data_IF_452157148583
#
_entry.id   IF_452157148583
#
_cell.length_a   1.000
_cell.length_b   1.000
_cell.length_c   1.000
_cell.angle_alpha   90.00
_cell.angle_beta   90.00
_cell.angle_gamma   90.00
#
_symmetry.space_group_name_H-M   'P 1'
#
loop_
_entity.id
_entity.type
_entity.pdbx_description
1 polymer ?
#
# COMPACT_ATOMS: atom_id res chain seq x y z
N UNK A 1 1.40 0.62 14.63
CA UNK A 1 1.71 -0.78 13.67
C UNK A 1 2.60 -1.12 13.05
N UNK A 2 3.58 -2.57 13.36
CA UNK A 2 4.34 -3.09 12.56
C UNK A 2 4.59 -3.42 11.51
N UNK A 3 5.56 -2.53 10.94
CA UNK A 3 5.80 -2.92 9.68
C UNK A 3 6.49 -4.29 8.69
N UNK A 4 5.78 -4.87 8.24
CA UNK A 4 7.01 -5.71 7.46
C UNK A 4 6.89 -5.71 5.89
N UNK A 5 8.33 -5.25 5.29
CA UNK A 5 8.69 -5.06 3.92
C UNK A 5 9.11 -6.16 3.43
N UNK A 6 8.56 -6.31 2.20
CA UNK A 6 9.37 -7.55 1.16
C UNK A 6 10.31 -7.10 0.49
N UNK A 7 10.98 -7.91 0.24
CA UNK A 7 11.99 -7.28 -1.26
C UNK A 7 10.95 -8.11 -2.30
N UNK A 8 11.70 -7.57 -3.41
CA UNK A 8 10.92 -7.84 -5.01
C UNK A 8 9.49 -6.93 -5.73
N UNK A 9 9.88 -6.26 -6.49
CA UNK A 9 8.84 -5.63 -7.31
C UNK A 9 8.97 -5.41 -8.63
N UNK A 10 7.74 -5.98 -9.58
CA UNK A 10 7.93 -5.85 -11.14
C UNK A 10 7.31 -4.54 -11.30
N UNK A 11 6.31 -3.54 -10.66
CA UNK A 11 5.65 -2.80 -11.01
C UNK A 11 6.53 -1.70 -11.73
N UNK A 12 7.44 -1.18 -11.48
CA UNK A 12 8.23 -0.09 -12.22
C UNK A 12 8.03 0.97 -12.14
N UNK A 13 7.21 1.41 -11.13
CA UNK A 13 6.92 3.25 -10.58
C UNK A 13 8.34 3.96 -10.61
N UNK A 14 8.34 4.86 -11.79
CA UNK A 14 9.53 5.56 -12.16
C UNK A 14 9.80 6.55 -10.79
N UNK A 15 8.76 7.04 -9.83
CA UNK A 15 9.07 7.68 -8.55
C UNK A 15 8.89 6.67 -7.96
N UNK A 16 9.14 5.69 -7.49
CA UNK A 16 8.88 4.72 -6.52
C UNK A 16 10.56 5.02 -5.36
N UNK A 17 10.18 5.49 -4.18
CA UNK A 17 10.67 5.70 -2.99
C UNK A 17 11.52 4.95 -2.04
N UNK A 18 11.15 3.62 -2.61
CA UNK A 18 11.90 2.23 -2.24
C UNK A 18 12.60 1.66 -3.15
N UNK A 19 13.16 2.13 -4.20
CA UNK A 19 13.65 1.27 -5.29
C UNK A 19 14.47 0.12 -5.26
N UNK A 20 15.27 0.03 -3.73
CA UNK A 20 16.21 -0.60 -3.18
C UNK A 20 15.28 -1.95 -2.92
N UNK A 21 13.99 -2.16 -2.82
CA UNK A 21 13.13 -2.76 -2.87
C UNK A 21 12.73 -4.01 -3.94
N UNK A 22 13.00 -3.86 -5.38
CA UNK A 22 12.56 -4.27 -6.73
C UNK A 22 13.61 -5.39 -6.43
N UNK A 23 14.75 -5.24 -5.94
CA UNK A 23 15.45 -6.83 -6.37
C UNK A 23 15.56 -7.82 -5.48
N UNK A 24 14.98 -8.52 -5.41
CA UNK A 24 14.38 -9.72 -4.07
C UNK A 24 16.18 -10.23 -3.53
N UNK A 25 16.88 -10.68 -4.84
CA UNK A 25 18.01 -10.93 -4.16
C UNK A 25 19.34 -10.08 -3.34
N UNK A 26 18.36 -8.41 -3.25
CA UNK A 26 19.26 -7.83 -2.37
C UNK A 26 18.70 -7.87 -1.10
N UNK A 27 17.37 -8.37 -1.00
CA UNK A 27 17.11 -8.88 0.61
C UNK A 27 17.46 -10.34 1.16
N UNK A 28 17.67 -10.63 2.32
CA UNK A 28 17.49 -12.10 3.44
C UNK A 28 16.27 -12.53 3.10
N UNK A 29 16.38 -13.73 2.96
CA UNK A 29 14.99 -14.84 3.41
C UNK A 29 15.26 -14.79 4.41
N UNK A 30 14.14 -14.79 5.43
CA UNK A 30 13.97 -14.79 6.43
C UNK A 30 12.51 -15.86 7.21
N UNK A 31 12.72 -16.49 7.92
CA UNK A 31 11.66 -17.68 8.33
C UNK A 31 10.54 -16.99 8.40
N UNK A 32 9.05 -17.13 7.92
CA UNK A 32 7.79 -16.67 8.59
C UNK A 32 7.97 -16.68 10.18
N UNK A 33 8.11 -17.74 11.08
CA UNK A 33 8.50 -17.72 12.38
C UNK A 33 9.29 -16.80 13.02
N UNK A 34 9.99 -16.04 12.98
CA UNK A 34 11.14 -15.15 13.03
C UNK A 34 10.65 -13.86 12.65
N UNK A 35 9.92 -13.58 11.48
CA UNK A 35 9.04 -12.28 11.26
C UNK A 35 8.22 -11.98 12.06
N UNK A 36 7.34 -13.19 12.26
CA UNK A 36 6.12 -12.83 13.16
C UNK A 36 6.51 -12.74 14.41
N UNK A 37 7.87 -13.45 15.36
CA UNK A 37 7.92 -13.45 16.38
C UNK A 37 8.73 -12.01 16.50
N UNK A 38 9.79 -11.48 15.94
CA UNK A 38 10.00 -9.71 15.98
C UNK A 38 8.48 -8.70 16.02
N UNK A 39 6.91 -9.40 15.37
CA UNK A 39 6.11 -8.55 15.32
C UNK A 39 5.80 -8.66 16.98
N UNK A 40 5.37 -9.68 17.55
CA UNK A 40 4.90 -10.21 19.02
C UNK A 40 5.23 -8.75 19.85
N UNK A 41 6.18 -8.47 19.80
CA UNK A 41 7.30 -7.41 20.70
C UNK A 41 6.69 -5.92 20.55
N UNK A 42 5.56 -5.62 19.57
CA UNK A 42 4.81 -4.32 19.16
C UNK A 42 3.49 -4.34 19.59
N UNK A 43 3.08 -3.72 17.97
CA UNK A 43 2.05 -3.56 17.94
C UNK A 43 0.87 -4.31 17.36
N UNK A 44 0.13 -4.45 17.91
CA UNK A 44 -1.41 -5.86 17.73
C UNK A 44 -1.83 -5.88 16.11
N UNK A 45 -1.27 -4.57 15.59
CA UNK A 45 -1.59 -4.60 13.95
C UNK A 45 -0.40 -4.73 13.03
N UNK A 46 -0.12 -5.39 12.02
CA UNK A 46 0.90 -5.69 11.09
C UNK A 46 0.16 -5.32 9.91
N UNK A 47 1.30 -4.53 9.47
CA UNK A 47 1.21 -4.34 8.24
C UNK A 47 1.95 -4.34 6.73
N UNK A 48 1.80 -5.30 5.66
CA UNK A 48 2.60 -6.08 5.00
C UNK A 48 2.54 -4.94 3.54
N UNK A 49 4.01 -4.63 3.34
CA UNK A 49 4.18 -3.63 2.56
C UNK A 49 5.61 -4.19 2.14
N UNK A 50 6.45 -3.24 1.01
CA UNK A 50 7.85 -2.90 0.64
C UNK A 50 7.87 -2.90 -1.36
N UNK A 51 8.17 -3.80 -1.64
CA UNK A 51 8.21 -3.89 -2.72
C UNK A 51 6.50 -4.14 -3.24
N UNK A 52 6.25 -5.45 -3.98
CA UNK A 52 4.62 -6.09 -3.90
C UNK A 52 4.69 -7.36 -3.41
N UNK A 53 4.25 -7.45 -1.99
CA UNK A 53 3.77 -8.24 -1.46
C UNK A 53 3.09 -9.26 -2.08
N UNK A 54 1.92 -9.26 -2.91
CA UNK A 54 1.32 -10.17 -3.71
C UNK A 54 2.37 -10.43 -4.72
N UNK A 55 3.48 -10.40 -5.17
CA UNK A 55 4.16 -11.15 -6.03
C UNK A 55 4.80 -12.78 -5.14
N UNK A 56 4.15 -13.29 -3.96
CA UNK A 56 5.10 -14.00 -2.97
C UNK A 56 3.55 -14.41 -2.51
N UNK A 57 3.48 -15.50 -2.18
CA UNK A 57 2.47 -16.32 -1.27
C UNK A 57 2.02 -15.88 0.23
N UNK A 58 1.07 -14.85 0.19
CA UNK A 58 1.29 -14.48 1.76
C UNK A 58 0.20 -15.28 2.92
N UNK A 59 0.14 -16.41 2.52
CA UNK A 59 -1.31 -17.43 3.10
C UNK A 59 0.03 -18.02 4.79
N UNK A 60 0.60 -18.24 4.67
CA UNK A 60 2.16 -19.15 5.56
C UNK A 60 2.43 -17.88 6.53
N UNK A 61 1.84 -16.37 6.12
CA UNK A 61 2.45 -15.38 6.83
C UNK A 61 1.33 -14.95 7.60
N UNK A 62 0.26 -14.87 7.12
CA UNK A 62 -1.19 -14.32 7.75
C UNK A 62 -1.62 -15.38 8.72
N UNK A 63 -1.62 -16.61 8.39
CA UNK A 63 -2.14 -17.36 8.82
C UNK A 63 -0.96 -17.73 10.43
N UNK A 64 0.18 -17.58 10.33
CA UNK A 64 0.94 -17.27 11.99
C UNK A 64 0.49 -16.22 12.83
N UNK A 65 0.71 -15.21 11.99
CA UNK A 65 -0.08 -13.94 12.12
C UNK A 65 -1.45 -13.83 12.92
N UNK A 66 -2.36 -14.60 12.55
CA UNK A 66 -3.51 -15.13 13.20
C UNK A 66 -3.47 -15.62 14.35
N UNK A 67 -2.83 -16.65 14.13
CA UNK A 67 -2.24 -17.52 15.30
C UNK A 67 -2.13 -17.01 16.54
N UNK A 68 -1.36 -15.67 16.33
CA UNK A 68 -1.27 -14.12 17.52
C UNK A 68 -1.80 -13.60 17.50
N UNK A 69 -3.12 -13.97 17.15
CA UNK A 69 -4.44 -12.34 17.06
C UNK A 69 -3.89 -10.89 16.65
N UNK A 70 -3.22 -11.10 15.54
CA UNK A 70 -2.53 -9.93 15.19
C UNK A 70 -3.62 -9.52 14.11
N UNK A 71 -4.02 -8.19 14.10
CA UNK A 71 -4.50 -7.95 12.61
C UNK A 71 -3.75 -7.47 11.74
N UNK A 72 -3.95 -8.18 10.87
CA UNK A 72 -3.19 -8.13 9.48
C UNK A 72 -3.63 -7.15 8.10
N UNK A 73 -2.94 -6.04 7.72
CA UNK A 73 -3.56 -5.03 6.45
C UNK A 73 -2.13 -5.48 5.54
N UNK A 74 -2.50 -5.40 4.16
CA UNK A 74 -1.42 -5.20 3.19
C UNK A 74 -1.63 -3.97 2.76
N UNK A 75 -0.69 -3.63 1.86
CA UNK A 75 -0.18 -2.33 0.87
C UNK A 75 -0.20 -2.67 -0.13
N UNK A 76 -0.96 -2.98 -1.22
CA UNK A 76 -0.45 -4.04 -2.33
C UNK A 76 -0.89 -2.76 -4.04
N UNK A 77 -0.33 -2.91 -5.10
CA UNK A 77 -0.20 -2.48 -6.08
C UNK A 77 -2.07 -2.89 -6.48
N UNK A 78 -2.09 -4.20 -6.01
CA UNK A 78 -3.28 -5.09 -6.98
C UNK A 78 -2.92 -5.29 -8.08
N UNK A 79 -1.28 -5.95 -8.60
CA UNK A 79 -1.47 -6.71 -9.97
C UNK A 79 -1.09 -7.81 -9.68
N UNK A 80 -1.05 -8.02 -8.52
CA UNK A 80 -1.30 -9.71 -8.56
C UNK A 80 -2.81 -10.71 -7.64
N UNK A 81 -3.02 -11.87 -7.69
CA UNK A 81 -3.89 -11.90 -6.54
C UNK A 81 -3.53 -11.80 -5.23
N UNK A 82 -4.73 -11.72 -4.52
CA UNK A 82 -4.62 -11.60 -3.37
C UNK A 82 -4.45 -13.36 -3.08
N UNK A 83 -3.25 -13.40 -2.27
CA UNK A 83 -3.04 -14.11 -1.07
C UNK A 83 -2.94 -14.08 0.37
N UNK A 84 -3.47 -14.18 0.90
CA UNK A 84 -3.42 -14.62 2.69
C UNK A 84 -5.13 -14.34 3.34
N UNK A 85 -4.92 -13.68 4.66
CA UNK A 85 -6.54 -13.68 5.03
C UNK A 85 -6.24 -12.10 5.93
N UNK A 86 -6.87 -11.35 5.58
CA UNK A 86 -6.73 -9.66 5.84
C UNK A 86 -7.96 -8.92 6.28
N UNK A 87 -7.74 -8.31 7.74
CA UNK A 87 -8.59 -7.74 7.61
C UNK A 87 -8.48 -6.25 7.47
N UNK A 88 -7.65 -5.30 6.54
CA UNK A 88 -7.60 -4.67 5.79
C UNK A 88 -6.26 -4.67 4.51
N UNK A 89 -7.23 -4.25 3.43
CA UNK A 89 -6.69 -4.62 2.36
C UNK A 89 -6.62 -2.42 1.52
N UNK A 90 -5.38 -2.05 1.67
CA UNK A 90 -4.94 -1.09 0.61
C UNK A 90 -4.70 -1.13 -0.28
N UNK A 91 -5.59 -0.84 -1.59
CA UNK A 91 -5.53 -1.06 -3.31
C UNK A 91 -4.97 0.18 -3.31
N UNK A 92 -3.71 0.38 -3.98
CA UNK A 92 -2.80 1.50 -4.58
C UNK A 92 -2.58 1.06 -5.91
N UNK A 93 -3.43 1.67 -6.78
CA UNK A 93 -3.16 1.39 -7.93
C UNK A 93 -1.97 2.30 -9.09
N UNK A 94 -1.18 1.54 -9.69
CA UNK A 94 0.19 1.98 -10.28
C UNK A 94 -0.13 2.15 -11.62
N UNK A 95 0.26 3.23 -12.68
CA UNK A 95 -0.21 3.40 -14.16
C UNK A 95 0.78 2.38 -14.63
N UNK A 96 1.79 2.51 -14.53
CA UNK A 96 2.75 1.49 -14.73
C UNK A 96 2.78 -0.07 -14.95
N UNK A 97 2.02 -0.98 -13.94
CA UNK A 97 1.36 -1.93 -14.15
C UNK A 97 -0.23 -1.90 -13.50
N UNK A 98 -1.60 -1.99 -14.11
CA UNK A 98 -2.84 -1.66 -13.51
C UNK A 98 -3.03 -3.31 -12.68
N UNK A 99 -4.12 -2.92 -11.52
CA UNK A 99 -4.60 -3.89 -10.58
C UNK A 99 -5.20 -4.67 -12.02
N UNK A 100 -5.24 -6.00 -11.09
CA UNK A 100 -6.57 -7.14 -11.62
C UNK A 100 -7.59 -6.64 -11.20
N UNK A 101 -8.45 -6.98 -12.23
CA UNK A 101 -9.92 -6.68 -12.23
C UNK A 101 -10.60 -6.83 -10.34
N UNK A 102 -10.16 -8.48 -10.35
CA UNK A 102 -10.47 -8.71 -8.91
C UNK A 102 -10.00 -8.18 -7.72
N UNK A 103 -8.82 -6.98 -8.36
CA UNK A 103 -8.52 -6.16 -6.87
C UNK A 103 -9.29 -5.63 -6.43
N UNK A 104 -10.11 -4.86 -7.30
CA UNK A 104 -11.05 -3.90 -6.77
C UNK A 104 -12.15 -3.98 -5.81
N UNK A 105 -12.71 -5.40 -5.97
CA UNK A 105 -14.15 -5.65 -5.03
C UNK A 105 -13.39 -6.10 -3.51
N UNK A 106 -11.83 -6.46 -3.61
CA UNK A 106 -11.62 -6.94 -2.10
C UNK A 106 -11.06 -5.49 -1.30
N UNK A 107 -10.82 -4.26 -2.03
CA UNK A 107 -9.89 -2.77 -1.37
C UNK A 107 -11.07 -2.05 -0.36
N UNK A 108 -10.46 -2.58 1.03
CA UNK A 108 -11.10 -1.55 1.72
C UNK A 108 -10.59 0.01 1.84
N UNK A 109 -9.71 0.37 1.30
CA UNK A 109 -9.01 1.53 1.16
C UNK A 109 -8.24 1.58 -0.32
N UNK A 110 -8.81 2.68 -0.96
CA UNK A 110 -7.82 2.87 -2.15
C UNK A 110 -7.36 4.19 -1.85
N UNK A 111 -5.48 4.12 -2.34
CA UNK A 111 -5.00 4.89 -2.30
C UNK A 111 -4.11 5.48 -3.70
N UNK A 112 -4.09 6.72 -4.18
CA UNK A 112 -3.66 6.93 -5.14
C UNK A 112 -2.57 8.14 -4.95
N UNK A 113 -1.41 7.72 -5.51
CA UNK A 113 -0.20 8.39 -5.32
C UNK A 113 -0.65 9.65 -6.59
N UNK A 114 -0.42 10.77 -6.41
CA UNK A 114 -0.61 12.39 -6.82
C UNK A 114 0.99 12.54 -6.87
N UNK A 115 1.64 12.72 -8.17
CA UNK A 115 3.48 13.52 -8.98
C UNK A 115 2.95 14.54 -9.33
N UNK A 116 1.60 13.82 -9.93
CA UNK A 116 1.00 15.23 -11.16
C UNK A 116 -0.10 15.75 -11.36
N UNK A 117 -0.75 16.57 -11.98
CA UNK A 117 -2.17 17.03 -12.07
C UNK A 117 -3.11 16.07 -13.07
N UNK A 118 -2.72 15.22 -13.93
CA UNK A 118 -2.90 13.90 -14.28
C UNK A 118 -3.44 12.52 -13.33
N UNK A 119 -2.80 12.36 -12.63
CA UNK A 119 -3.20 11.57 -11.38
C UNK A 119 -4.48 12.08 -10.75
N UNK A 120 -5.03 13.11 -10.62
CA UNK A 120 -6.53 13.22 -10.41
C UNK A 120 -7.14 12.91 -10.78
N UNK A 121 -7.19 12.45 -12.26
CA UNK A 121 -8.12 12.04 -13.50
C UNK A 121 -8.13 10.64 -13.05
N UNK A 122 -6.92 10.11 -13.21
CA UNK A 122 -6.39 8.39 -12.75
C UNK A 122 -7.40 8.38 -11.57
N UNK A 123 -7.17 8.79 -10.43
CA UNK A 123 -7.74 9.08 -9.53
C UNK A 123 -9.31 8.69 -9.41
N UNK A 124 -9.76 9.70 -9.84
CA UNK A 124 -11.48 9.58 -10.39
C UNK A 124 -11.92 8.29 -11.42
N UNK A 125 -10.94 7.76 -12.32
CA UNK A 125 -10.76 6.50 -13.34
C UNK A 125 -10.91 5.54 -12.20
N UNK A 126 -10.31 5.28 -11.57
CA UNK A 126 -9.59 4.22 -10.39
C UNK A 126 -11.24 4.31 -9.33
N UNK A 127 -11.47 5.20 -8.60
CA UNK A 127 -12.27 5.41 -7.70
C UNK A 127 -14.01 5.04 -8.59
N UNK A 128 -13.98 4.90 -9.54
CA UNK A 128 -15.63 3.85 -10.08
C UNK A 128 -15.11 2.57 -9.92
N UNK A 129 -14.30 2.12 -10.02
CA UNK A 129 -14.00 0.53 -9.77
C UNK A 129 -14.04 0.26 -8.46
N UNK A 130 -13.83 0.48 -7.60
CA UNK A 130 -13.72 -0.02 -5.94
C UNK A 130 -14.98 -0.03 -5.53
N UNK A 131 -15.56 -0.74 -4.74
CA UNK A 131 -16.64 -0.96 -3.84
C UNK A 131 -16.80 0.30 -3.47
N UNK A 132 -17.99 0.26 -2.94
CA UNK A 132 -18.96 1.86 -2.21
C UNK A 132 -18.82 1.80 -0.84
N UNK A 133 -18.09 1.25 0.13
CA UNK A 133 -17.68 1.47 1.09
C UNK A 133 -16.02 1.47 1.30
N UNK A 134 -15.20 1.71 0.00
CA UNK A 134 -13.66 1.76 -0.17
C UNK A 134 -13.58 3.02 0.27
N UNK A 135 -12.50 3.66 1.24
CA UNK A 135 -12.18 5.14 2.05
C UNK A 135 -11.25 5.53 0.44
N UNK A 136 -11.24 6.19 0.15
CA UNK A 136 -10.88 7.22 -0.95
C UNK A 136 -9.71 8.16 -0.48
N UNK A 137 -8.32 7.42 -0.47
CA UNK A 137 -7.16 8.42 -0.06
C UNK A 137 -6.29 8.99 -1.74
N UNK A 138 -6.08 10.32 -1.20
CA UNK A 138 -5.08 11.10 -2.02
C UNK A 138 -3.72 11.03 -1.40
N UNK A 139 -2.57 10.02 -1.70
CA UNK A 139 -1.30 10.67 -1.15
C UNK A 139 -0.43 11.78 -2.14
N UNK A 140 0.24 12.71 -1.92
CA UNK A 140 1.65 13.03 -2.65
C UNK A 140 2.77 12.15 -2.98
N UNK A 141 2.89 12.18 -3.97
CA UNK A 141 4.43 11.76 -4.13
C UNK A 141 5.69 12.65 -3.06
N UNK A 142 6.55 11.91 -2.78
CA UNK A 142 7.16 12.73 -1.41
C UNK A 142 7.86 13.68 -2.09
N UNK A 143 8.83 13.16 -3.16
CA UNK A 143 9.39 14.35 -3.42
C UNK A 143 8.48 16.06 -4.34
N UNK A 144 7.50 15.69 -4.69
CA UNK A 144 6.31 16.48 -5.54
C UNK A 144 5.64 16.93 -4.38
N UNK A 145 5.62 16.66 -2.90
CA UNK A 145 4.53 16.89 -2.06
C UNK A 145 4.17 18.42 -1.66
N UNK A 146 5.50 19.56 -2.07
CA UNK A 146 5.20 20.97 -1.42
C UNK A 146 4.40 21.09 -2.94
N UNK A 147 4.60 20.75 -3.67
CA UNK A 147 3.83 21.49 -5.31
C UNK A 147 2.43 20.77 -4.85
N UNK A 148 2.23 19.78 -4.68
CA UNK A 148 0.79 19.08 -4.90
C UNK A 148 0.13 18.89 -3.87
N UNK A 149 0.64 19.35 -2.85
CA UNK A 149 -0.67 19.39 -1.78
C UNK A 149 -1.42 20.37 -1.52
N UNK A 150 -1.10 21.68 -2.01
CA UNK A 150 -1.97 22.54 -2.00
C UNK A 150 -2.99 22.07 -3.34
N UNK A 151 -2.61 21.89 -4.32
CA UNK A 151 -4.02 20.79 -5.63
C UNK A 151 -4.59 20.06 -5.02
N UNK A 152 -3.96 19.28 -3.93
CA UNK A 152 -4.80 18.21 -3.20
C UNK A 152 -5.70 18.61 -2.55
N UNK A 153 -5.78 19.71 -1.55
CA UNK A 153 -6.44 20.35 -0.68
C UNK A 153 -7.60 20.99 -1.07
N UNK A 154 -7.34 21.86 -2.32
CA UNK A 154 -8.37 22.27 -3.24
C UNK A 154 -9.13 21.53 -4.09
N UNK A 155 -8.49 20.12 -4.71
CA UNK A 155 -9.27 19.25 -5.07
C UNK A 155 -10.46 18.09 -3.83
N UNK A 156 -9.54 17.59 -2.45
CA UNK A 156 -10.94 17.24 -1.84
C UNK A 156 -11.37 18.25 -1.31
N UNK A 157 -11.59 19.59 -0.81
CA UNK A 157 -12.62 20.67 -0.74
C UNK A 157 -13.73 20.35 -1.91
N UNK A 158 -13.48 20.07 -3.31
CA UNK A 158 -14.19 20.17 -4.22
C UNK A 158 -14.84 18.68 -4.71
N UNK A 159 -14.59 17.58 -3.35
CA UNK A 159 -14.80 16.20 -3.64
C UNK A 159 -14.46 15.52 -2.71
N UNK A 160 -15.74 15.86 -1.58
CA UNK A 160 -15.62 15.05 -0.12
C UNK A 160 -15.30 13.77 0.00
N UNK A 161 -15.29 12.92 -0.82
CA UNK A 161 -15.54 11.51 -0.95
C UNK A 161 -13.85 11.08 -0.60
N UNK A 162 -12.93 12.08 -0.95
CA UNK A 162 -11.47 11.50 -0.97
C UNK A 162 -11.27 12.68 0.40
N UNK A 163 -10.18 11.62 0.78
CA UNK A 163 -9.48 12.54 2.07
C UNK A 163 -7.96 12.46 1.59
N UNK A 164 -7.28 13.09 2.66
CA UNK A 164 -5.96 13.03 2.47
C UNK A 164 -5.07 12.19 3.34
N UNK A 165 -4.11 11.05 2.68
CA UNK A 165 -3.14 10.73 3.34
C UNK A 165 -1.96 11.08 3.31
N UNK A 166 -1.29 11.19 4.40
CA UNK A 166 0.33 11.82 4.59
C UNK A 166 1.36 10.96 5.01
N UNK A 167 2.66 10.46 4.53
CA UNK A 167 3.69 9.53 5.01
C UNK A 167 4.37 10.51 6.18
N UNK A 168 3.56 10.13 7.25
CA UNK A 168 3.68 10.76 8.76
C UNK A 168 5.18 10.05 8.98
N UNK A 169 5.77 8.92 8.76
CA UNK A 169 6.82 8.30 9.53
C UNK A 169 8.01 9.28 8.40
N UNK A 170 8.12 9.46 6.92
CA UNK A 170 9.00 10.45 6.77
C UNK A 170 8.96 11.80 7.31
N UNK A 171 7.72 12.69 8.21
CA UNK A 171 7.50 13.89 8.77
C UNK A 171 8.27 13.50 10.06
N UNK A 172 8.32 12.49 10.66
CA UNK A 172 8.87 12.21 12.17
C UNK A 172 9.86 11.41 11.95
N UNK A 173 10.55 11.32 11.02
CA UNK A 173 12.02 10.61 10.37
C UNK A 173 12.68 9.05 11.23
N UNK A 174 11.29 8.65 11.08
CA UNK A 174 11.18 6.68 11.41
C UNK A 174 11.26 6.34 9.86
N UNK A 175 11.54 4.95 10.21
CA UNK A 175 12.02 4.23 8.61
C UNK A 175 10.45 3.60 8.39
#
# INVERSE_FOLDING_TARGET
SYFIRTGGCDVGCHWCDVKESWDENDHPIIPVKEIVKKSLEFSDCVVVTGGEPLMWDMGPLTKELKNFNKKTHIETSGAYPLTGDWDWVCLSPKKAKLPIEDAYNYADELKIIIYNNHDFIFAEEQAKKVNKNAILYLQPEWGKREKMMPLMVEFVKKNPKWKLSLQTHKYLNIP
#
